data_IF_756700666402
#
_entry.id   IF_756700666402
#
_cell.length_a   1.000
_cell.length_b   1.000
_cell.length_c   1.000
_cell.angle_alpha   90.00
_cell.angle_beta   90.00
_cell.angle_gamma   90.00
#
_symmetry.space_group_name_H-M   'P 1'
#
loop_
_entity.id
_entity.type
_entity.pdbx_description
1 polymer ?
#
# COMPACT_ATOMS: atom_id res chain seq x y z
N UNK A 1 18.82 -26.38 -2.48
CA UNK A 1 17.04 -26.63 -2.16
C UNK A 1 16.56 -25.74 -1.27
N UNK A 2 16.31 -24.74 -2.45
CA UNK A 2 16.29 -23.54 -2.00
C UNK A 2 14.94 -22.76 -1.22
N UNK A 3 15.15 -22.62 -0.02
CA UNK A 3 14.30 -21.77 1.12
C UNK A 3 13.34 -20.70 -0.17
N UNK A 4 12.92 -20.61 -0.72
CA UNK A 4 11.98 -19.91 -1.50
C UNK A 4 10.92 -19.01 -0.74
N UNK A 5 11.14 -17.79 -0.03
CA UNK A 5 10.67 -16.59 -0.01
C UNK A 5 9.00 -17.06 1.07
N UNK A 6 8.79 -17.08 2.24
CA UNK A 6 8.06 -16.87 3.18
C UNK A 6 6.88 -16.24 3.40
N UNK A 7 7.17 -14.69 3.09
CA UNK A 7 6.44 -13.73 3.28
C UNK A 7 5.01 -13.16 2.13
N UNK A 8 4.08 -14.33 1.74
CA UNK A 8 3.48 -13.98 0.86
C UNK A 8 2.15 -12.91 1.74
N UNK A 9 2.63 -11.63 0.53
CA UNK A 9 1.82 -10.28 0.56
C UNK A 9 0.30 -11.08 0.03
N UNK A 10 -0.41 -10.42 1.16
CA UNK A 10 -2.00 -10.38 0.71
C UNK A 10 -2.48 -8.94 0.77
N UNK A 11 -2.56 -8.00 -0.91
CA UNK A 11 -2.85 -6.91 -0.48
C UNK A 11 -4.31 -7.10 0.08
N UNK A 12 -5.00 -7.93 -0.49
CA UNK A 12 -6.30 -6.96 -0.24
C UNK A 12 -6.90 -7.54 1.26
N UNK A 13 -5.53 -7.84 2.08
CA UNK A 13 -6.19 -8.03 3.66
C UNK A 13 -5.29 -6.81 4.60
N UNK A 14 -4.97 -5.73 3.76
CA UNK A 14 -4.44 -4.68 4.50
C UNK A 14 -5.08 -3.10 4.49
N UNK A 15 -5.18 -2.79 5.19
CA UNK A 15 -5.76 -1.82 5.52
C UNK A 15 -5.27 -0.45 4.77
N UNK A 16 -6.00 0.62 3.95
CA UNK A 16 -5.80 1.59 3.79
C UNK A 16 -5.51 2.40 4.59
N UNK A 17 -5.76 2.70 5.33
CA UNK A 17 -5.74 3.81 6.71
C UNK A 17 -4.24 3.32 7.37
N UNK A 18 -4.12 2.25 8.00
CA UNK A 18 -3.43 2.01 9.29
C UNK A 18 -1.89 1.10 8.29
N UNK A 19 -2.09 0.89 7.41
CA UNK A 19 -1.20 -0.24 6.36
C UNK A 19 -1.03 -1.22 6.98
N UNK A 20 -1.66 -1.82 8.04
CA UNK A 20 -1.43 -3.03 8.94
C UNK A 20 -2.36 -3.82 8.53
N UNK A 21 -2.40 -5.11 8.25
CA UNK A 21 -3.56 -6.46 8.18
C UNK A 21 -4.97 -5.87 8.78
N UNK A 22 -5.90 -6.14 8.35
CA UNK A 22 -7.20 -5.72 8.89
C UNK A 22 -7.13 -6.28 10.25
N UNK A 23 -7.30 -5.64 11.08
CA UNK A 23 -8.50 -6.22 12.52
C UNK A 23 -9.85 -5.19 12.86
N UNK A 24 -10.80 -6.75 12.81
CA UNK A 24 -12.04 -6.39 12.88
C UNK A 24 -12.60 -5.76 11.22
N UNK A 25 -12.36 -6.14 10.39
CA UNK A 25 -12.88 -5.37 9.21
C UNK A 25 -14.31 -5.29 8.75
N UNK A 26 -14.79 -3.48 8.69
CA UNK A 26 -15.27 -3.07 7.59
C UNK A 26 -15.29 -2.79 6.68
N UNK A 27 -16.58 -2.82 5.97
CA UNK A 27 -16.88 -2.77 4.21
C UNK A 27 -17.70 -1.35 4.34
N UNK A 28 -17.56 -0.66 3.24
CA UNK A 28 -18.13 0.18 2.56
C UNK A 28 -19.19 -0.71 1.37
N UNK A 29 -20.68 -0.77 1.84
CA UNK A 29 -21.42 -1.31 0.55
C UNK A 29 -20.89 -0.63 -0.40
N UNK A 30 -20.88 0.74 -0.50
CA UNK A 30 -21.05 1.30 -1.88
C UNK A 30 -19.83 1.16 -2.91
N UNK A 31 -18.75 0.92 -2.25
CA UNK A 31 -17.34 0.67 -3.01
C UNK A 31 -17.04 -0.48 -2.68
N UNK A 32 -17.05 -1.21 -1.79
CA UNK A 32 -16.74 -2.38 -1.41
C UNK A 32 -15.25 -3.10 -0.26
N UNK A 33 -14.66 -1.43 -0.15
CA UNK A 33 -13.14 -1.72 0.17
C UNK A 33 -13.33 -1.60 1.57
N UNK A 34 -12.82 -1.73 2.21
CA UNK A 34 -12.26 -2.63 3.92
C UNK A 34 -11.30 -2.31 4.67
N UNK A 35 -11.61 -1.38 6.19
CA UNK A 35 -10.76 -1.06 6.95
C UNK A 35 -11.06 -1.04 7.81
N UNK A 36 -9.89 -1.02 9.20
CA UNK A 36 -10.35 -1.97 10.60
C UNK A 36 -11.22 -0.90 11.54
N UNK A 37 -11.86 -1.53 11.89
CA UNK A 37 -13.16 -1.00 12.96
C UNK A 37 -12.57 0.34 13.73
N UNK A 38 -11.29 0.11 14.41
CA UNK A 38 -10.62 0.99 14.88
C UNK A 38 -10.35 2.71 14.18
N UNK A 39 -9.42 2.16 12.89
CA UNK A 39 -9.30 3.53 12.11
C UNK A 39 -11.01 3.67 11.46
N UNK A 40 -12.26 3.07 11.37
CA UNK A 40 -14.19 3.38 11.55
C UNK A 40 -14.01 4.47 12.18
N UNK A 41 -13.76 4.40 13.37
CA UNK A 41 -14.79 4.58 14.67
C UNK A 41 -13.60 6.11 14.50
N UNK A 42 -12.30 6.50 14.02
CA UNK A 42 -12.03 7.95 14.00
C UNK A 42 -12.54 8.70 13.12
N UNK A 43 -13.59 8.35 12.07
CA UNK A 43 -14.17 8.68 11.24
C UNK A 43 -15.52 9.38 11.30
N UNK A 44 -15.96 10.47 11.83
CA UNK A 44 -17.20 11.09 13.30
C UNK A 44 -18.02 11.23 12.20
N UNK A 45 -18.51 11.54 10.55
CA UNK A 45 -19.19 12.13 9.63
C UNK A 45 -20.14 11.03 9.93
N UNK A 46 -21.17 11.71 9.21
CA UNK A 46 -22.46 11.16 8.74
C UNK A 46 -22.36 10.26 7.47
N UNK A 47 -21.84 11.54 6.67
CA UNK A 47 -21.60 10.86 5.24
C UNK A 47 -20.29 10.53 5.35
N UNK A 48 -19.68 9.49 4.89
CA UNK A 48 -17.96 9.13 4.56
C UNK A 48 -17.65 8.64 3.13
N UNK A 49 -16.78 9.84 3.14
CA UNK A 49 -16.07 9.24 1.75
C UNK A 49 -14.77 8.59 1.72
N UNK A 50 -14.83 7.37 0.93
CA UNK A 50 -13.99 5.88 1.31
C UNK A 50 -12.57 6.76 0.91
N UNK A 51 -11.47 6.59 1.97
CA UNK A 51 -10.22 6.91 1.68
C UNK A 51 -9.22 6.30 0.63
N UNK A 52 -10.30 5.42 0.55
CA UNK A 52 -9.25 4.43 -1.16
C UNK A 52 -9.58 4.99 -2.40
N UNK A 53 -10.94 5.41 -2.31
CA UNK A 53 -11.61 5.71 -4.02
C UNK A 53 -12.51 6.78 -3.91
N UNK A 54 -12.51 7.53 -2.75
CA UNK A 54 -13.73 9.03 -2.37
C UNK A 54 -14.85 8.72 -2.37
N UNK A 55 -15.84 7.74 -3.07
CA UNK A 55 -16.74 7.54 -3.06
C UNK A 55 -17.66 7.33 -1.86
N UNK A 56 -18.45 8.73 -1.53
CA UNK A 56 -19.66 8.73 -0.71
C UNK A 56 -20.37 7.78 -0.47
N UNK A 57 -20.23 7.21 0.82
CA UNK A 57 -21.56 6.39 1.40
C UNK A 57 -21.86 6.77 3.20
N UNK A 58 -23.21 6.45 3.39
CA UNK A 58 -23.56 6.62 4.36
C UNK A 58 -23.30 5.94 5.43
N UNK A 59 -22.60 6.09 6.90
CA UNK A 59 -22.35 5.38 8.10
C UNK A 59 -22.94 4.61 8.46
N UNK A 60 -24.04 4.07 8.02
CA UNK A 60 -25.65 2.88 8.69
C UNK A 60 -25.06 2.12 7.31
N UNK A 61 -24.42 2.07 6.21
CA UNK A 61 -24.14 1.34 4.92
C UNK A 61 -22.58 0.88 4.99
N UNK A 62 -22.03 1.32 6.20
CA UNK A 62 -20.59 0.70 6.50
C UNK A 62 -20.97 -0.38 7.78
N UNK A 63 -20.65 -1.80 7.42
CA UNK A 63 -21.09 -2.71 8.11
C UNK A 63 -19.70 -3.37 8.51
N UNK A 64 -19.70 -4.59 9.46
CA UNK A 64 -18.77 -5.23 9.95
C UNK A 64 -18.72 -6.50 8.82
N UNK A 65 -17.98 -6.75 8.38
CA UNK A 65 -17.51 -8.15 7.37
C UNK A 65 -17.25 -9.24 8.00
N UNK A 66 -17.63 -9.86 8.84
CA UNK A 66 -17.57 -11.43 9.45
C UNK A 66 -17.17 -12.26 8.47
N UNK A 67 -17.55 -12.08 7.51
CA UNK A 67 -17.24 -13.05 6.32
C UNK A 67 -15.56 -12.84 5.83
N UNK A 68 -15.24 -11.69 5.16
CA UNK A 68 -13.65 -11.56 5.24
C UNK A 68 -12.86 -11.41 6.17
N UNK A 69 -13.44 -11.27 7.65
CA UNK A 69 -13.07 -11.60 8.60
C UNK A 69 -12.35 -13.01 8.78
N UNK A 70 -13.43 -14.09 8.47
CA UNK A 70 -13.45 -15.89 8.84
C UNK A 70 -12.27 -16.14 7.67
N UNK A 71 -12.57 -15.35 6.52
CA UNK A 71 -11.19 -15.80 5.14
C UNK A 71 -9.89 -15.50 5.74
N UNK A 72 -9.73 -14.38 6.79
CA UNK A 72 -8.29 -14.14 7.04
C UNK A 72 -7.39 -14.96 8.20
N UNK A 73 -8.79 -15.77 8.67
CA UNK A 73 -8.51 -16.59 10.26
C UNK A 73 -7.19 -17.65 9.80
N UNK A 74 -7.36 -18.33 8.39
CA UNK A 74 -6.44 -19.30 7.83
C UNK A 74 -5.10 -18.55 7.41
N UNK A 75 -4.58 -17.59 7.44
CA UNK A 75 -3.33 -16.83 6.78
C UNK A 75 -2.08 -17.22 7.80
N UNK A 76 -1.64 -17.83 6.83
CA UNK A 76 -0.24 -18.28 7.60
C UNK A 76 0.72 -16.94 7.87
N UNK A 77 1.34 -16.72 9.24
CA UNK A 77 2.03 -15.24 9.32
C UNK A 77 3.00 -15.87 9.88
N UNK A 78 4.23 -15.21 9.30
CA UNK A 78 5.45 -15.44 9.91
C UNK A 78 6.26 -14.09 10.51
N UNK A 79 6.82 -14.07 12.11
CA UNK A 79 7.22 -13.35 12.46
C UNK A 79 8.33 -12.52 12.31
N UNK A 80 8.06 -11.11 11.71
CA UNK A 80 9.23 -10.33 11.15
C UNK A 80 10.66 -9.92 11.87
N UNK A 81 11.00 -10.92 13.29
CA UNK A 81 11.99 -10.39 14.26
C UNK A 81 12.39 -12.16 14.04
N UNK A 82 11.55 -12.85 14.23
CA UNK A 82 12.12 -14.12 14.62
C UNK A 82 11.63 -15.81 13.79
N UNK A 83 11.96 -16.94 13.65
CA UNK A 83 11.37 -17.83 12.58
C UNK A 83 10.17 -18.31 13.48
N UNK A 84 9.38 -17.60 13.95
CA UNK A 84 7.60 -18.13 14.82
C UNK A 84 7.11 -17.75 13.39
N UNK A 85 6.28 -19.03 13.29
CA UNK A 85 5.07 -19.06 12.38
C UNK A 85 3.71 -19.86 12.72
N UNK A 86 2.34 -19.04 12.36
CA UNK A 86 1.58 -19.35 13.10
C UNK A 86 0.33 -19.24 12.26
N UNK A 87 -0.70 -19.08 11.96
CA UNK A 87 -2.36 -18.98 11.59
C UNK A 87 -2.29 -17.47 12.25
N UNK A 88 -3.23 -16.51 11.34
CA UNK A 88 -3.56 -15.25 12.10
C UNK A 88 -4.28 -15.53 12.79
N UNK A 89 -5.58 -15.99 13.11
CA UNK A 89 -6.04 -16.31 14.56
C UNK A 89 -5.88 -16.55 15.77
N UNK A 90 -4.00 -17.39 15.50
CA UNK A 90 -3.86 -18.00 16.88
C UNK A 90 -2.87 -16.60 17.18
N UNK A 91 -2.48 -15.50 16.66
CA UNK A 91 -1.97 -14.51 16.73
C UNK A 91 -3.16 -13.26 17.25
N UNK A 92 -4.66 -13.05 16.86
CA UNK A 92 -5.10 -12.31 17.24
C UNK A 92 -5.52 -12.83 18.60
N UNK A 93 -5.48 -14.29 19.05
CA UNK A 93 -5.79 -14.98 20.36
C UNK A 93 -4.87 -14.52 21.65
N UNK A 94 -3.45 -14.50 21.22
CA UNK A 94 -2.21 -14.34 21.66
C UNK A 94 -1.94 -13.00 21.95
N UNK A 95 -2.24 -12.40 21.59
CA UNK A 95 -2.25 -10.59 21.56
C UNK A 95 -3.48 -10.68 23.10
N UNK A 96 -4.56 -10.97 23.38
CA UNK A 96 -5.32 -11.35 24.45
C UNK A 96 -5.05 -12.06 25.22
N UNK A 97 -4.54 -12.92 25.27
CA UNK A 97 -3.65 -13.11 26.66
C UNK A 97 -1.99 -12.89 27.23
N UNK A 98 -1.27 -12.00 26.39
CA UNK A 98 -0.66 -11.43 26.69
C UNK A 98 -0.02 -10.42 27.44
N UNK A 99 -1.98 -9.45 27.32
CA UNK A 99 -2.06 -8.44 27.92
C UNK A 99 -2.18 -8.45 29.34
N UNK A 100 -2.30 -9.78 29.96
CA UNK A 100 -2.44 -10.05 31.09
C UNK A 100 -1.08 -9.91 32.32
N UNK A 101 -0.17 -10.80 31.63
CA UNK A 101 1.64 -11.07 31.96
C UNK A 101 2.51 -11.04 31.07
N UNK A 102 2.98 -10.03 31.64
CA UNK A 102 4.34 -8.82 31.50
C UNK A 102 3.76 -8.23 29.83
N UNK A 103 4.18 -6.48 30.27
CA UNK A 103 4.36 -5.77 29.12
C UNK A 103 5.88 -5.97 27.93
N UNK A 104 5.43 -6.83 27.00
CA UNK A 104 6.75 -6.74 26.06
C UNK A 104 5.82 -5.58 25.06
N UNK A 105 6.38 -4.11 25.29
CA UNK A 105 6.25 -2.90 24.56
C UNK A 105 6.50 -3.07 23.25
N UNK A 106 6.02 -4.17 22.47
CA UNK A 106 6.03 -3.84 21.40
C UNK A 106 5.12 -4.00 20.22
N UNK A 107 4.69 -3.08 19.36
CA UNK A 107 3.22 -3.34 18.06
C UNK A 107 1.80 -2.58 19.11
N UNK A 108 1.81 -1.99 19.46
CA UNK A 108 0.54 -1.00 19.35
C UNK A 108 0.04 0.48 19.80
N UNK A 109 0.74 0.99 19.43
CA UNK A 109 0.27 2.46 20.12
C UNK A 109 -0.12 3.86 19.02
N UNK A 110 -1.54 3.75 19.08
CA UNK A 110 -2.28 4.78 18.45
C UNK A 110 -2.44 5.98 19.15
N UNK A 111 -2.05 7.53 19.01
CA UNK A 111 -2.45 8.70 19.21
C UNK A 111 -3.26 9.01 20.93
N UNK A 112 -2.60 10.47 20.69
CA UNK A 112 -3.06 11.27 21.66
C UNK A 112 -3.48 11.16 23.25
N UNK A 113 -2.33 11.16 24.12
CA UNK A 113 -3.37 12.36 25.34
C UNK A 113 -2.21 13.35 25.47
N UNK A 114 -2.46 14.77 25.41
CA UNK A 114 -1.48 15.95 26.12
C UNK A 114 -1.02 15.55 27.01
N UNK A 115 -0.13 15.33 27.84
CA UNK A 115 0.54 15.77 28.82
C UNK A 115 2.13 16.32 28.13
N UNK A 116 2.08 17.92 28.25
CA UNK A 116 3.66 18.36 28.19
C UNK A 116 4.81 18.11 28.25
N UNK A 117 5.08 17.35 29.41
CA UNK A 117 6.14 16.92 30.47
C UNK A 117 6.69 15.85 30.15
N UNK A 118 6.08 14.76 29.15
CA UNK A 118 7.41 13.40 28.94
C UNK A 118 8.25 13.57 27.76
N UNK A 119 7.77 14.43 27.01
CA UNK A 119 8.66 14.64 25.89
C UNK A 119 9.83 14.57 25.39
N UNK A 120 10.80 14.32 26.79
CA UNK A 120 12.08 14.51 26.34
C UNK A 120 13.14 13.44 26.57
N UNK A 121 12.36 12.14 27.01
CA UNK A 121 13.51 10.99 27.29
C UNK A 121 13.41 9.58 26.68
N UNK A 122 12.96 9.71 25.65
CA UNK A 122 12.52 8.41 24.82
C UNK A 122 12.16 8.55 23.98
N UNK A 123 13.55 9.68 23.27
CA UNK A 123 14.27 9.46 21.86
C UNK A 123 15.59 8.32 21.38
N UNK A 124 15.55 7.84 22.24
CA UNK A 124 16.95 6.66 22.27
C UNK A 124 16.52 5.26 22.04
N UNK A 125 15.25 4.98 21.62
CA UNK A 125 14.69 3.17 21.79
C UNK A 125 13.98 3.26 20.56
N UNK A 126 14.13 3.80 19.44
CA UNK A 126 13.41 3.21 17.92
C UNK A 126 14.32 3.73 16.66
N UNK A 127 16.25 3.35 17.06
CA UNK A 127 16.80 3.52 15.92
C UNK A 127 16.76 2.44 14.85
N UNK A 128 16.29 1.05 14.95
CA UNK A 128 16.65 0.32 14.06
C UNK A 128 15.43 0.16 12.90
N UNK A 129 14.35 0.19 13.32
CA UNK A 129 13.26 0.27 12.92
C UNK A 129 13.35 1.76 11.84
N UNK A 130 13.71 2.90 12.25
CA UNK A 130 13.77 3.98 11.76
C UNK A 130 14.84 3.38 10.52
N UNK A 131 16.04 3.19 10.92
CA UNK A 131 17.00 2.26 9.82
C UNK A 131 16.61 1.57 8.80
N UNK A 132 15.80 0.63 9.08
CA UNK A 132 14.66 -0.20 7.99
C UNK A 132 13.58 0.62 7.15
N UNK A 133 13.46 1.67 7.70
CA UNK A 133 12.21 2.11 6.81
C UNK A 133 13.28 3.46 6.14
N UNK A 134 14.02 3.70 6.73
CA UNK A 134 15.04 4.80 5.55
C UNK A 134 15.50 3.75 4.78
N UNK A 135 16.10 2.93 4.72
CA UNK A 135 16.97 1.80 4.07
C UNK A 135 15.55 1.68 2.68
N UNK A 136 14.50 1.34 3.08
CA UNK A 136 13.18 1.14 2.36
C UNK A 136 12.67 1.97 1.66
N UNK A 137 12.68 3.22 1.71
CA UNK A 137 12.53 4.50 1.20
C UNK A 137 13.84 4.60 -0.12
N UNK A 138 14.68 4.61 0.68
CA UNK A 138 15.98 4.45 -0.41
C UNK A 138 15.90 3.63 -1.16
N UNK A 139 15.43 2.41 -1.15
CA UNK A 139 15.46 1.73 -2.33
C UNK A 139 13.83 2.24 -3.28
N UNK A 140 12.72 2.47 -2.75
CA UNK A 140 11.89 2.76 -3.61
C UNK A 140 12.42 4.10 -4.15
N UNK A 141 12.92 5.51 -3.78
CA UNK A 141 13.76 6.34 -4.48
C UNK A 141 14.78 6.03 -5.19
N UNK A 142 15.68 4.37 -5.71
CA UNK A 142 15.88 4.33 -6.57
C UNK A 142 15.15 3.37 -8.05
N UNK A 143 14.36 2.82 -7.39
CA UNK A 143 12.92 2.12 -7.98
C UNK A 143 12.76 3.44 -9.37
N UNK A 144 12.38 4.07 -8.59
CA UNK A 144 11.36 5.58 -8.95
C UNK A 144 12.60 5.86 -10.26
N UNK A 145 13.78 6.55 -9.69
CA UNK A 145 14.52 7.26 -10.32
C UNK A 145 14.89 6.32 -11.64
N UNK A 146 14.78 4.66 -11.66
CA UNK A 146 14.80 3.62 -12.70
C UNK A 146 13.93 3.79 -13.39
N UNK A 147 12.60 3.64 -13.11
CA UNK A 147 11.60 4.23 -14.08
C UNK A 147 11.33 5.27 -14.50
N UNK A 148 11.77 6.24 -14.14
CA UNK A 148 11.55 7.25 -14.87
C UNK A 148 12.61 7.61 -15.88
N UNK A 149 14.28 6.64 -15.60
CA UNK A 149 15.24 6.39 -16.77
C UNK A 149 14.60 6.10 -18.30
N UNK A 150 14.33 5.14 -17.51
CA UNK A 150 12.99 4.05 -18.80
C UNK A 150 11.83 4.53 -19.76
N UNK A 151 11.63 5.13 -18.59
CA UNK A 151 9.90 6.32 -19.14
C UNK A 151 10.84 7.70 -20.40
N UNK A 152 11.76 7.84 -19.82
CA UNK A 152 12.57 9.08 -20.90
C UNK A 152 13.10 8.26 -22.08
N UNK A 153 13.73 7.20 -21.92
CA UNK A 153 14.22 6.48 -23.37
C UNK A 153 12.90 5.94 -24.19
N UNK A 154 12.19 5.47 -23.50
CA UNK A 154 10.73 5.21 -24.22
C UNK A 154 9.85 6.64 -25.25
N UNK A 155 10.16 7.69 -24.26
CA UNK A 155 9.68 8.92 -24.71
C UNK A 155 10.92 9.66 -26.21
N UNK A 156 12.52 9.10 -26.02
CA UNK A 156 12.85 9.46 -27.10
C UNK A 156 12.66 8.51 -28.53
N UNK A 157 12.76 7.23 -28.04
CA UNK A 157 12.29 6.01 -29.04
C UNK A 157 10.64 6.68 -29.84
N UNK A 158 10.08 6.79 -29.17
CA UNK A 158 8.88 7.60 -29.58
C UNK A 158 9.02 8.87 -30.17
N UNK A 159 9.59 9.75 -30.16
CA UNK A 159 9.88 11.06 -30.75
C UNK A 159 10.85 10.69 -32.00
N UNK A 160 11.46 9.88 -31.96
CA UNK A 160 12.31 9.12 -33.48
C UNK A 160 11.78 8.48 -34.30
N UNK A 161 10.77 7.95 -34.40
CA UNK A 161 9.73 7.42 -34.47
C UNK A 161 8.44 8.19 -35.25
N UNK A 162 8.16 9.45 -34.53
CA UNK A 162 7.53 10.56 -34.82
C UNK A 162 8.13 11.25 -36.25
N UNK A 163 9.46 11.32 -35.58
CA UNK A 163 10.25 12.18 -36.92
C UNK A 163 11.09 11.16 -38.04
N UNK A 164 10.84 10.10 -38.10
CA UNK A 164 11.11 8.99 -39.70
C UNK A 164 9.38 9.04 -40.23
N UNK A 165 8.65 9.35 -39.68
CA UNK A 165 6.87 9.12 -39.77
C UNK A 165 6.86 10.29 -40.52
N UNK A 166 7.02 11.59 -39.81
CA UNK A 166 7.19 12.41 -40.86
C UNK A 166 8.19 12.91 -42.04
N UNK A 167 9.49 12.16 -41.92
CA UNK A 167 10.42 12.43 -43.29
C UNK A 167 9.75 11.21 -44.18
N UNK A 168 9.55 10.14 -43.94
CA UNK A 168 8.74 9.39 -44.88
C UNK A 168 7.46 9.78 -46.06
N UNK A 169 6.19 10.75 -44.74
CA UNK A 169 5.26 11.27 -45.56
C UNK A 169 5.87 12.71 -46.22
N UNK A 170 6.81 13.40 -45.90
CA UNK A 170 7.41 14.30 -46.67
C UNK A 170 7.66 14.01 -48.24
N UNK A 171 8.46 12.45 -48.16
CA UNK A 171 9.08 11.95 -49.40
C UNK A 171 7.84 11.34 -50.36
N UNK A 172 7.01 10.84 -50.01
CA UNK A 172 5.54 10.72 -50.28
C UNK A 172 5.37 11.43 -51.60
N UNK A 173 4.78 12.79 -50.85
CA UNK A 173 4.56 13.88 -51.13
C UNK A 173 4.68 14.44 -52.24
N UNK A 174 6.93 14.15 -52.11
CA UNK A 174 7.56 14.88 -53.09
C UNK A 174 7.38 14.12 -54.19
N UNK A 175 7.24 12.61 -54.18
CA UNK A 175 7.14 11.91 -54.98
C UNK A 175 5.89 11.93 -56.27
N UNK A 176 4.45 12.50 -55.16
CA UNK A 176 3.23 12.33 -56.18
C UNK A 176 3.15 13.52 -56.39
N UNK A 177 3.98 15.13 -56.53
CA UNK A 177 4.38 15.80 -57.20
C UNK A 177 4.88 15.84 -58.31
N UNK A 178 6.42 14.99 -58.17
CA UNK A 178 7.22 14.97 -59.13
C UNK A 178 5.81 14.38 -60.09
N UNK A 179 5.05 13.17 -59.84
CA UNK A 179 4.19 12.55 -60.63
C UNK A 179 3.45 13.36 -61.78
N UNK A 180 2.60 13.96 -60.88
CA UNK A 180 1.68 15.23 -61.50
C UNK A 180 2.46 15.82 -62.40
N UNK A 181 3.69 16.31 -62.45
CA UNK A 181 4.41 17.35 -63.20
C UNK A 181 4.42 16.90 -64.40
N UNK A 182 4.82 15.25 -64.68
CA UNK A 182 4.95 14.77 -65.84
C UNK A 182 3.91 14.29 -66.78
N UNK A 183 2.90 14.19 -65.86
CA UNK A 183 1.54 14.31 -67.22
C UNK A 183 0.98 15.38 -67.73
#
# INVERSE_FOLDING_TARGET
MDAQNKNIFYPKFICFVCLFILHDPVQFNTCGHRLCQSCFDTLKDNVIKCPQCGIETQRDQIRPDRGYKNDMQSLSIVCSHCNWTDVFNNYQLGDAQRTSNEMDTDILRTTTVLDDDFALNQLDEFPEAISMFANSIETLNKDVQCLNTELLEYQNKLQHLKENASNVKLAIEAERVSYEATM
#
